data_IF_819526760021
#
_entry.id   IF_819526760021
#
_cell.length_a   1.000
_cell.length_b   1.000
_cell.length_c   1.000
_cell.angle_alpha   90.00
_cell.angle_beta   90.00
_cell.angle_gamma   90.00
#
_symmetry.space_group_name_H-M   'P 1'
#
loop_
_entity.id
_entity.type
_entity.pdbx_description
1 polymer ?
#
# COMPACT_ATOMS: atom_id res chain seq x y z
N UNK A 1 -5.07 -20.21 32.54
CA UNK A 1 -5.87 -19.05 31.77
C UNK A 1 -4.67 -17.68 31.99
N UNK A 2 -3.79 -18.21 30.99
CA UNK A 2 -2.66 -16.56 30.58
C UNK A 2 -1.88 -16.40 29.41
N UNK A 3 -2.04 -17.34 28.43
CA UNK A 3 -1.66 -17.27 27.49
C UNK A 3 -1.87 -16.80 25.56
N UNK A 4 -3.27 -16.41 25.86
CA UNK A 4 -3.91 -15.70 24.95
C UNK A 4 -3.61 -13.97 24.79
N UNK A 5 -3.20 -13.35 25.71
CA UNK A 5 -2.56 -11.97 25.67
C UNK A 5 -1.61 -11.21 25.12
N UNK A 6 -0.90 -12.18 24.85
CA UNK A 6 0.67 -11.55 24.92
C UNK A 6 0.95 -11.65 23.29
N UNK A 7 -0.12 -12.16 22.08
CA UNK A 7 0.19 -12.44 20.71
C UNK A 7 -1.07 -11.08 19.58
N UNK A 8 -1.82 -10.51 20.52
CA UNK A 8 -2.46 -9.59 19.86
C UNK A 8 -1.55 -8.17 20.59
N UNK A 9 -0.98 -8.21 21.34
CA UNK A 9 -0.27 -6.63 22.08
C UNK A 9 0.89 -6.74 20.92
N UNK A 10 1.72 -7.91 20.62
CA UNK A 10 2.28 -7.61 19.54
C UNK A 10 2.17 -7.74 18.23
N UNK A 11 0.95 -8.13 17.77
CA UNK A 11 0.75 -7.01 16.61
C UNK A 11 0.36 -6.11 15.95
N UNK A 12 -0.46 -5.59 17.63
CA UNK A 12 -1.28 -4.25 17.67
C UNK A 12 -0.16 -3.24 17.42
N UNK A 13 1.08 -3.60 18.35
CA UNK A 13 2.24 -2.91 18.54
C UNK A 13 2.68 -2.91 16.62
N UNK A 14 3.04 -4.19 16.25
CA UNK A 14 3.47 -4.14 14.72
C UNK A 14 2.98 -3.38 13.91
N UNK A 15 1.69 -3.83 13.81
CA UNK A 15 1.02 -2.46 13.45
C UNK A 15 1.20 -1.15 13.64
N UNK A 16 1.37 -0.55 14.61
CA UNK A 16 1.52 1.26 14.77
C UNK A 16 3.32 1.20 14.12
N UNK A 17 3.71 0.06 13.53
CA UNK A 17 5.24 0.61 13.80
C UNK A 17 5.67 0.12 12.02
N UNK A 18 4.76 -0.61 11.70
CA UNK A 18 4.65 -0.63 10.14
C UNK A 18 4.12 0.16 9.07
N UNK A 19 4.23 0.58 7.74
CA UNK A 19 3.94 1.06 6.75
C UNK A 19 3.32 0.07 6.19
N UNK A 20 2.43 0.38 5.04
CA UNK A 20 1.52 -0.37 4.19
C UNK A 20 2.41 0.28 2.89
N UNK A 21 2.17 -0.51 1.65
CA UNK A 21 2.40 -0.41 0.65
C UNK A 21 1.46 -0.36 -0.34
N UNK A 22 0.27 0.85 -0.67
CA UNK A 22 -1.13 0.46 -1.77
C UNK A 22 -0.71 1.43 -3.31
N UNK A 23 -1.26 0.99 -4.16
CA UNK A 23 -1.16 0.99 -5.35
C UNK A 23 -2.53 1.33 -6.60
N UNK A 24 -2.15 2.29 -7.04
CA UNK A 24 -2.83 2.68 -7.94
C UNK A 24 -2.74 1.92 -9.47
N UNK A 25 -3.13 0.97 -10.08
CA UNK A 25 -3.38 0.88 -11.38
C UNK A 25 -3.76 1.61 -12.11
N UNK A 26 -3.21 2.56 -12.85
CA UNK A 26 -3.74 3.88 -13.75
C UNK A 26 -4.57 3.16 -14.97
N UNK A 27 -4.18 2.09 -15.02
CA UNK A 27 -5.52 1.46 -16.40
C UNK A 27 -6.63 1.18 -15.71
N UNK A 28 -7.15 0.46 -14.57
CA UNK A 28 -7.97 0.13 -14.20
C UNK A 28 -8.81 1.43 -13.17
N UNK A 29 -7.75 2.48 -12.66
CA UNK A 29 -8.60 3.60 -12.37
C UNK A 29 -8.48 3.20 -10.44
N UNK A 30 -7.96 2.54 -10.22
CA UNK A 30 -8.31 1.68 -8.85
C UNK A 30 -7.23 1.64 -7.56
N UNK A 31 -7.42 1.63 -6.74
CA UNK A 31 -6.85 1.54 -5.50
C UNK A 31 -6.49 0.24 -5.37
N UNK A 32 -5.39 -0.57 -4.81
CA UNK A 32 -5.24 -1.87 -4.53
C UNK A 32 -3.92 -2.11 -3.45
N UNK A 33 -4.10 -3.02 -2.52
CA UNK A 33 -3.01 -3.36 -1.65
C UNK A 33 -2.27 -3.98 -2.20
N UNK A 34 -0.76 -4.37 -2.07
CA UNK A 34 0.40 -4.46 -2.59
C UNK A 34 0.26 -6.18 -1.18
N UNK A 35 0.10 -7.34 -1.72
CA UNK A 35 0.24 -8.74 -1.27
C UNK A 35 1.68 -9.20 -1.08
N UNK A 36 2.10 -9.29 -2.70
CA UNK A 36 3.29 -9.85 -2.99
C UNK A 36 3.69 -9.60 -4.18
N UNK A 37 5.00 -9.40 -4.53
CA UNK A 37 5.58 -9.57 -5.69
C UNK A 37 6.56 -10.71 -6.22
N UNK A 38 5.89 -11.31 -7.24
CA UNK A 38 6.52 -12.67 -7.79
C UNK A 38 8.00 -12.25 -8.53
N UNK A 39 9.07 -13.63 -8.50
CA UNK A 39 10.25 -13.24 -9.24
C UNK A 39 9.96 -13.10 -10.57
N UNK A 40 9.14 -13.06 -11.30
CA UNK A 40 8.55 -12.95 -12.68
C UNK A 40 8.10 -11.09 -13.04
N UNK A 41 8.27 -10.12 -11.73
CA UNK A 41 7.81 -9.13 -11.81
C UNK A 41 6.19 -8.63 -11.32
N UNK A 42 5.50 -10.09 -11.44
CA UNK A 42 4.17 -9.75 -11.69
C UNK A 42 4.04 -9.55 -9.64
N UNK A 43 3.09 -7.94 -9.80
CA UNK A 43 2.69 -7.75 -8.41
C UNK A 43 1.16 -8.64 -7.97
N UNK A 44 0.82 -9.17 -6.87
CA UNK A 44 -0.07 -9.74 -6.38
C UNK A 44 -0.71 -8.65 -5.37
N UNK A 45 -1.77 -8.28 -5.92
CA UNK A 45 -2.57 -7.38 -4.99
C UNK A 45 -4.34 -7.43 -4.34
N UNK A 46 -4.48 -6.99 -3.28
CA UNK A 46 -5.97 -7.72 -3.31
C UNK A 46 -6.65 -6.24 -2.64
N UNK A 47 -7.86 -6.23 -2.37
CA UNK A 47 -8.76 -5.64 -2.17
C UNK A 47 -7.88 -4.55 -0.45
N UNK A 48 -7.84 -3.13 -0.37
CA UNK A 48 -7.53 -2.80 0.80
C UNK A 48 -8.54 -2.80 1.72
N UNK A 49 -9.13 -3.58 2.34
CA UNK A 49 -10.27 -3.78 3.05
C UNK A 49 -9.51 -4.30 4.27
N UNK A 50 -10.06 -4.15 5.65
CA UNK A 50 -10.13 -4.66 6.93
C UNK A 50 -9.92 -6.05 7.17
N UNK A 51 -10.74 -6.81 6.14
CA UNK A 51 -10.42 -8.14 6.02
C UNK A 51 -9.27 -8.61 5.52
N UNK A 52 -8.54 -8.00 4.59
CA UNK A 52 -7.44 -8.60 4.17
C UNK A 52 -5.98 -7.89 5.11
N UNK A 53 -6.31 -6.99 5.82
CA UNK A 53 -5.45 -6.28 6.55
C UNK A 53 -4.29 -7.48 7.19
N UNK A 54 -4.20 -8.76 6.61
CA UNK A 54 -3.15 -9.71 7.15
C UNK A 54 -2.30 -10.02 6.08
N UNK A 55 -2.55 -9.65 4.71
CA UNK A 55 -2.09 -10.30 3.44
C UNK A 55 -1.67 -9.13 3.03
N UNK A 56 -1.67 -7.80 3.77
CA UNK A 56 -1.19 -6.69 3.24
C UNK A 56 0.57 -6.69 3.59
N UNK A 57 1.25 -6.42 2.47
CA UNK A 57 2.72 -6.36 2.52
C UNK A 57 2.97 -5.40 3.38
N UNK A 58 3.54 -6.01 4.76
CA UNK A 58 4.11 -4.86 5.65
C UNK A 58 5.69 -4.19 5.58
N UNK A 59 5.95 -3.35 5.38
CA UNK A 59 7.23 -2.58 5.60
C UNK A 59 7.42 -1.85 7.58
N UNK A 60 8.75 -2.33 7.60
CA UNK A 60 9.05 -1.77 9.33
C UNK A 60 9.42 -0.52 9.12
N UNK A 61 8.90 0.49 9.62
CA UNK A 61 9.40 2.02 10.14
C UNK A 61 10.50 2.11 10.62
N UNK A 62 11.27 1.62 10.88
CA UNK A 62 12.21 1.64 11.95
C UNK A 62 13.57 1.84 11.08
N UNK A 63 13.89 1.55 9.53
CA UNK A 63 14.85 1.10 9.18
C UNK A 63 15.10 2.46 7.48
N UNK A 64 16.49 1.74 6.73
CA UNK A 64 16.20 1.89 5.78
C UNK A 64 15.98 1.00 4.92
N UNK A 65 15.00 -0.51 5.45
CA UNK A 65 14.37 -1.02 5.00
C UNK A 65 13.06 -0.62 4.04
N UNK A 66 12.37 0.10 4.02
CA UNK A 66 11.39 0.60 3.11
C UNK A 66 12.65 1.32 1.95
N UNK A 67 13.33 1.73 2.08
CA UNK A 67 14.13 2.40 0.85
C UNK A 67 14.61 1.29 0.03
N UNK A 68 15.51 0.30 0.64
CA UNK A 68 15.78 -0.91 0.03
C UNK A 68 14.60 -2.09 -0.73
N UNK A 69 13.57 -2.20 0.34
CA UNK A 69 12.60 -2.94 -0.57
C UNK A 69 11.71 -1.70 -1.36
N UNK A 70 11.25 -0.97 -1.64
CA UNK A 70 10.70 0.01 -2.75
C UNK A 70 11.73 -0.21 -3.90
N UNK A 71 13.05 0.59 -3.55
CA UNK A 71 13.86 0.55 -5.07
C UNK A 71 14.19 -1.46 -5.45
N UNK A 72 14.12 -2.47 -4.52
CA UNK A 72 13.61 -3.53 -5.62
C UNK A 72 12.69 -3.73 -5.58
N UNK A 73 11.25 -3.49 -5.12
CA UNK A 73 10.18 -3.96 -5.58
C UNK A 73 10.28 -3.22 -6.60
N UNK A 74 10.22 -1.66 -7.64
CA UNK A 74 10.44 -1.03 -8.32
C UNK A 74 11.46 -1.73 -9.41
N UNK A 75 12.35 -2.29 -9.09
CA UNK A 75 13.17 -3.20 -10.08
C UNK A 75 12.85 -4.27 -10.47
N UNK A 76 11.85 -4.90 -9.81
CA UNK A 76 11.47 -6.52 -10.13
C UNK A 76 10.13 -6.21 -10.45
N UNK A 77 9.05 -4.91 -10.63
CA UNK A 77 7.99 -4.43 -11.05
C UNK A 77 7.85 -4.17 -12.76
N UNK A 78 7.57 -5.26 -13.39
CA UNK A 78 7.38 -5.48 -14.78
C UNK A 78 6.89 -4.29 -15.63
N UNK A 79 5.71 -3.66 -15.46
CA UNK A 79 5.34 -2.50 -15.73
C UNK A 79 4.88 -1.38 -14.90
N UNK A 80 5.99 -0.85 -14.16
CA UNK A 80 6.32 0.57 -13.32
C UNK A 80 5.62 1.24 -13.53
N UNK A 81 5.67 2.20 -15.25
CA UNK A 81 4.59 3.48 -15.69
C UNK A 81 3.42 3.17 -15.35
N UNK A 82 2.85 1.98 -15.06
CA UNK A 82 0.74 1.63 -14.90
C UNK A 82 0.69 1.84 -13.87
N UNK A 83 1.76 2.46 -12.56
CA UNK A 83 1.39 2.09 -11.27
C UNK A 83 1.63 3.19 -10.87
N UNK A 84 0.87 3.51 -9.43
CA UNK A 84 1.25 4.66 -8.75
C UNK A 84 1.42 3.97 -7.18
N UNK A 85 2.52 4.00 -6.61
CA UNK A 85 2.48 3.56 -5.66
C UNK A 85 2.76 4.31 -4.14
N UNK A 86 1.92 4.21 -3.50
CA UNK A 86 1.84 5.23 -1.49
C UNK A 86 2.32 4.27 -0.73
N UNK A 87 3.43 5.17 -0.14
CA UNK A 87 3.50 4.33 1.76
C UNK A 87 2.87 5.06 2.46
N UNK A 88 2.05 4.28 3.58
CA UNK A 88 0.91 4.53 4.25
C UNK A 88 0.77 4.30 5.52
N UNK A 89 1.03 5.03 6.57
CA UNK A 89 0.65 3.69 8.34
C UNK A 89 -0.22 2.87 7.85
N UNK A 90 0.28 1.60 8.54
CA UNK A 90 -0.85 0.60 8.57
C UNK A 90 -2.19 0.52 9.13
N UNK A 91 -1.82 1.28 9.97
CA UNK A 91 -3.76 1.52 10.41
C UNK A 91 -4.33 2.77 10.03
N UNK A 92 -4.01 3.22 9.37
CA UNK A 92 -4.20 4.18 8.46
C UNK A 92 -4.62 3.44 6.55
N UNK A 93 -4.25 2.62 6.48
CA UNK A 93 -3.90 2.12 5.26
C UNK A 93 -5.30 1.93 4.55
N UNK A 94 -6.18 1.68 5.35
CA UNK A 94 -7.67 1.40 4.94
C UNK A 94 -8.07 2.41 4.77
N UNK A 95 -8.36 3.24 5.49
CA UNK A 95 -8.67 4.59 5.16
C UNK A 95 -8.25 5.86 4.49
N UNK A 96 -7.06 5.62 4.18
CA UNK A 96 -6.07 6.16 2.96
C UNK A 96 -6.51 5.65 1.81
N UNK A 97 -6.73 4.27 1.33
CA UNK A 97 -7.26 3.86 0.35
C UNK A 97 -8.88 4.14 -0.36
N UNK A 98 -9.35 4.42 0.37
CA UNK A 98 -11.12 4.73 0.54
C UNK A 98 -10.24 5.95 0.07
N UNK A 99 -9.91 7.29 0.64
CA UNK A 99 -9.39 8.70 0.14
C UNK A 99 -9.24 8.26 -1.23
N UNK A 100 -8.17 7.37 -1.76
CA UNK A 100 -7.07 7.96 -2.42
C UNK A 100 -8.28 7.46 -4.05
N UNK A 101 -9.41 6.26 -3.36
CA UNK A 101 -10.17 5.72 -4.33
C UNK A 101 -11.02 7.19 -4.59
N UNK A 102 -11.47 7.64 -3.96
CA UNK A 102 -12.57 8.80 -3.82
C UNK A 102 -12.21 9.98 -4.54
N UNK A 103 -10.98 9.75 -4.45
CA UNK A 103 -10.35 11.28 -5.29
C UNK A 103 -10.21 10.86 -7.06
N UNK A 104 -9.61 9.29 -7.52
CA UNK A 104 -9.42 9.19 -8.51
C UNK A 104 -10.82 9.09 -8.89
N UNK A 105 -11.65 8.38 -8.24
CA UNK A 105 -13.15 9.13 -9.07
C UNK A 105 -13.72 10.19 -9.00
N UNK A 106 -13.78 11.15 -8.05
CA UNK A 106 -13.80 12.34 -7.79
C UNK A 106 -12.78 13.25 -7.65
N UNK A 107 -12.11 13.74 -9.10
CA UNK A 107 -11.12 14.40 -9.40
C UNK A 107 -11.24 15.87 -8.65
N UNK A 108 -10.88 16.30 -7.55
CA UNK A 108 -10.93 17.83 -7.31
C UNK A 108 -10.65 18.71 -7.83
N UNK A 109 -11.44 20.13 -8.47
CA UNK A 109 -10.81 21.03 -9.03
C UNK A 109 -8.67 21.16 -8.58
N UNK A 110 -8.36 20.93 -8.09
CA UNK A 110 -6.69 20.77 -7.33
C UNK A 110 -6.25 19.62 -8.13
N UNK A 111 -6.80 18.25 -8.58
CA UNK A 111 -6.31 17.44 -9.98
C UNK A 111 -6.32 17.99 -10.64
N UNK A 112 -7.15 18.43 -11.54
CA UNK A 112 -7.45 18.94 -12.28
C UNK A 112 -6.49 20.25 -12.91
N UNK A 113 -5.45 20.59 -12.02
CA UNK A 113 -4.88 21.57 -12.35
C UNK A 113 -3.64 21.02 -12.76
N UNK A 114 -2.93 20.02 -12.48
CA UNK A 114 -1.32 19.37 -12.47
C UNK A 114 -1.50 18.59 -13.99
N UNK A 115 -2.69 17.94 -14.45
CA UNK A 115 -2.38 17.51 -15.97
C UNK A 115 -2.90 18.83 -16.72
N UNK A 116 -2.96 19.54 -16.72
CA UNK A 116 -3.03 20.59 -17.65
C UNK A 116 -2.22 21.46 -18.38
N UNK A 117 -0.82 21.28 -18.27
CA UNK A 117 0.49 21.81 -18.55
C UNK A 117 1.54 21.35 -18.91
N UNK A 118 1.57 20.64 -20.20
CA UNK A 118 2.49 19.43 -21.10
C UNK A 118 2.26 21.37 -22.67
#
# INVERSE_FOLDING_TARGET
MSEEKETENQQVASEQLSDILLVLDKEKMKIQDVKSIDKSGKMETVDPTKKNQSEFMRVDKHGDFVTNFLSNFWRQLKDPTKFALFKVSADEAVEKAKEFQNQINNPTAEGKKKNGKA
#
